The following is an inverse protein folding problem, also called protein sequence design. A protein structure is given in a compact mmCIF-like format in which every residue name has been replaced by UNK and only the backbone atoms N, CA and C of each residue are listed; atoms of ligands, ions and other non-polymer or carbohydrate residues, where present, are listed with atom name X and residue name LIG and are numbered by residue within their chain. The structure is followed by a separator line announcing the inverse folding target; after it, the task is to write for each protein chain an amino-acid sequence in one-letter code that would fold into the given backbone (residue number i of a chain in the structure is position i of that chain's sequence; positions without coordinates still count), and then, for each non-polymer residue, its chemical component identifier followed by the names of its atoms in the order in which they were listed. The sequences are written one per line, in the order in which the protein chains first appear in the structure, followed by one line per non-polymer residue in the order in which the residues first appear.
data_IF_889590940961
#
_entry.id   IF_889590940961
#
_cell.length_a   1.000
_cell.length_b   1.000
_cell.length_c   1.000
_cell.angle_alpha   90.00
_cell.angle_beta   90.00
_cell.angle_gamma   90.00
#
_symmetry.space_group_name_H-M   'P 1'
#
loop_
_entity.id
_entity.type
_entity.pdbx_description
1 polymer ?
#
# COMPACT_ATOMS: atom_id res chain seq x y z
N UNK A 1 -3.51 11.72 -39.37
CA UNK A 1 -3.41 10.99 -38.00
C UNK A 1 -4.18 9.32 -37.60
N UNK A 2 -3.67 8.48 -37.34
CA UNK A 2 -4.59 7.66 -37.14
C UNK A 2 -5.59 7.81 -35.70
N UNK A 3 -7.03 7.64 -35.75
CA UNK A 3 -7.15 7.52 -34.57
C UNK A 3 -6.75 6.65 -33.56
N UNK A 4 -6.73 7.12 -32.33
CA UNK A 4 -5.76 6.27 -31.03
C UNK A 4 -7.25 5.02 -30.75
N UNK A 5 -7.91 4.57 -31.26
CA UNK A 5 -9.45 4.01 -30.90
C UNK A 5 -9.05 2.48 -31.16
N UNK A 6 -9.53 1.98 -30.66
CA UNK A 6 -10.43 0.45 -30.67
C UNK A 6 -11.63 0.64 -31.71
N UNK A 7 -12.05 -0.06 -32.19
CA UNK A 7 -13.84 -0.51 -32.34
C UNK A 7 -14.19 -1.96 -32.28
N UNK A 8 -14.92 -1.78 -31.68
CA UNK A 8 -15.88 -2.99 -30.80
C UNK A 8 -17.08 -2.53 -31.95
N UNK A 9 -17.61 -4.11 -32.76
CA UNK A 9 -18.83 -4.48 -33.11
C UNK A 9 -19.48 -5.52 -32.83
N UNK A 10 -21.48 -4.82 -31.91
CA UNK A 10 -21.92 -5.79 -32.04
C UNK A 10 -22.46 -6.81 -33.16
N UNK A 11 -21.96 -8.15 -33.12
CA UNK A 11 -22.87 -8.80 -34.52
C UNK A 11 -24.00 -9.12 -35.10
N UNK A 12 -24.55 -8.99 -33.68
CA UNK A 12 -26.25 -9.33 -33.33
C UNK A 12 -26.80 -8.08 -34.27
N UNK A 13 -25.99 -6.94 -33.75
CA UNK A 13 -27.61 -5.33 -33.98
C UNK A 13 -26.48 -4.83 -34.91
N UNK A 14 -25.09 -5.13 -35.32
CA UNK A 14 -24.50 -4.39 -36.71
C UNK A 14 -24.08 -3.03 -35.66
N UNK A 15 -24.65 -2.35 -34.53
CA UNK A 15 -23.76 -1.65 -34.15
C UNK A 15 -22.33 -1.43 -33.94
N UNK A 16 -21.38 -0.02 -34.37
CA UNK A 16 -20.44 0.20 -34.15
C UNK A 16 -20.33 0.73 -32.52
N UNK A 17 -18.88 0.29 -31.39
CA UNK A 17 -19.03 1.20 -30.90
C UNK A 17 -17.10 1.53 -30.78
N UNK A 18 -17.04 3.18 -30.54
CA UNK A 18 -15.23 3.26 -30.59
C UNK A 18 -14.96 3.63 -29.24
N UNK A 19 -13.98 2.92 -29.13
CA UNK A 19 -13.42 3.47 -27.58
C UNK A 19 -11.95 3.90 -27.56
N UNK A 20 -11.30 4.64 -26.66
CA UNK A 20 -10.06 5.10 -26.52
C UNK A 20 -9.22 4.14 -26.03
N UNK A 21 -7.58 4.56 -26.34
CA UNK A 21 -6.62 4.03 -26.22
C UNK A 21 -5.99 4.54 -25.32
N UNK A 22 -5.71 4.25 -23.62
CA UNK A 22 -4.97 4.80 -23.42
C UNK A 22 -3.47 4.64 -22.85
N UNK A 23 -2.41 4.94 -22.74
CA UNK A 23 -1.41 4.78 -22.74
C UNK A 23 -0.74 5.18 -21.55
N UNK A 24 -0.02 4.06 -20.79
CA UNK A 24 1.00 4.26 -19.90
C UNK A 24 2.59 4.77 -20.07
N UNK A 25 3.03 5.71 -19.09
CA UNK A 25 4.34 5.70 -19.39
C UNK A 25 5.56 4.18 -19.75
N UNK A 26 5.00 3.18 -19.36
CA UNK A 26 5.42 1.90 -19.28
C UNK A 26 3.95 0.76 -19.14
N UNK A 27 4.43 -0.55 -19.56
CA UNK A 27 3.59 -1.56 -19.47
C UNK A 27 2.56 -1.35 -20.97
N UNK A 28 1.41 -2.49 -20.99
CA UNK A 28 0.54 -1.91 -22.04
C UNK A 28 -0.60 -1.10 -21.70
N UNK A 29 -0.74 -0.75 -23.21
CA UNK A 29 -2.17 0.52 -23.52
C UNK A 29 -3.01 -0.37 -22.73
N UNK A 30 -4.19 0.61 -22.47
CA UNK A 30 -5.59 0.00 -22.07
C UNK A 30 -6.82 1.10 -22.72
N UNK A 31 -7.91 -0.10 -22.49
CA UNK A 31 -9.05 0.77 -23.30
C UNK A 31 -10.07 0.99 -22.60
N UNK A 32 -10.20 2.07 -22.87
CA UNK A 32 -11.08 3.25 -21.63
C UNK A 32 -12.84 2.98 -22.13
N UNK A 33 -12.99 1.57 -20.88
CA UNK A 33 -14.17 1.12 -21.19
C UNK A 33 -14.98 1.62 -19.95
N UNK A 34 -15.36 3.19 -19.28
CA UNK A 34 -15.84 3.75 -18.14
C UNK A 34 -17.50 4.17 -19.15
N UNK A 35 -17.35 4.52 -20.38
CA UNK A 35 -18.83 4.36 -20.43
C UNK A 35 -19.49 3.18 -21.40
N UNK A 36 -18.34 1.70 -21.42
CA UNK A 36 -19.01 0.58 -21.95
C UNK A 36 -20.61 0.46 -21.52
N UNK A 37 -20.99 0.46 -20.67
CA UNK A 37 -22.71 0.87 -20.07
C UNK A 37 -23.86 1.58 -20.42
N UNK A 38 -22.93 2.74 -20.42
CA UNK A 38 -24.12 3.67 -20.62
C UNK A 38 -24.14 3.66 -22.48
N UNK A 39 -23.15 3.44 -23.41
CA UNK A 39 -23.02 3.23 -24.58
C UNK A 39 -23.83 2.17 -24.99
N UNK A 40 -23.60 1.34 -24.82
CA UNK A 40 -23.89 -0.50 -25.07
C UNK A 40 -25.07 -1.77 -24.33
N UNK A 41 -25.45 -1.02 -23.24
CA UNK A 41 -26.15 -1.93 -21.78
C UNK A 41 -26.31 -2.68 -21.45
N UNK A 42 -24.61 -3.58 -21.68
CA UNK A 42 -23.74 -4.47 -21.48
C UNK A 42 -22.66 -4.32 -20.17
N UNK A 43 -22.41 -5.63 -19.77
CA UNK A 43 -21.29 -5.60 -18.87
C UNK A 43 -20.11 -6.20 -19.64
N UNK A 44 -18.81 -5.78 -19.39
CA UNK A 44 -17.62 -6.77 -19.33
C UNK A 44 -17.46 -7.85 -18.00
N UNK A 45 -17.16 -9.12 -18.89
CA UNK A 45 -17.36 -10.74 -17.86
C UNK A 45 -15.79 -10.74 -17.80
N UNK A 46 -15.37 -10.56 -16.23
CA UNK A 46 -13.35 -10.85 -16.21
C UNK A 46 -13.66 -10.92 -15.09
N UNK A 47 -14.04 -12.42 -14.77
CA UNK A 47 -13.96 -13.21 -13.01
C UNK A 47 -12.30 -12.88 -12.67
N UNK A 48 -12.20 -12.44 -11.79
CA UNK A 48 -10.73 -12.27 -11.51
C UNK A 48 -9.59 -11.23 -11.61
N UNK A 49 -10.74 -10.39 -12.76
CA UNK A 49 -9.40 -9.09 -13.39
C UNK A 49 -8.43 -9.68 -13.69
N UNK A 50 -8.47 -10.90 -14.67
CA UNK A 50 -7.14 -11.06 -15.29
C UNK A 50 -6.85 -9.89 -16.32
N UNK A 51 -7.54 -9.10 -17.15
CA UNK A 51 -7.79 -8.40 -18.23
C UNK A 51 -7.83 -6.74 -18.16
N UNK A 52 -8.65 -6.60 -16.63
CA UNK A 52 -9.26 -5.33 -16.10
C UNK A 52 -8.31 -4.29 -15.11
N UNK A 53 -7.49 -3.30 -15.96
CA UNK A 53 -6.91 -2.38 -15.18
C UNK A 53 -7.69 -1.59 -14.31
N UNK A 54 -7.69 -1.70 -12.72
CA UNK A 54 -8.48 -0.83 -12.21
C UNK A 54 -8.20 0.24 -11.54
N UNK A 55 -7.49 0.74 -11.93
CA UNK A 55 -7.01 2.08 -11.31
C UNK A 55 -5.85 2.53 -12.05
N UNK A 56 -5.19 3.64 -12.17
CA UNK A 56 -3.61 4.33 -12.69
C UNK A 56 -2.87 4.61 -11.23
N UNK A 57 -1.74 3.98 -11.44
CA UNK A 57 -0.82 4.18 -10.61
C UNK A 57 0.62 4.54 -11.23
N UNK A 58 1.50 5.32 -10.32
CA UNK A 58 2.89 5.67 -10.38
C UNK A 58 3.75 5.21 -9.11
N UNK A 59 3.30 4.17 -8.39
CA UNK A 59 3.98 3.65 -7.32
C UNK A 59 4.99 2.55 -7.79
N UNK A 60 4.21 1.55 -8.26
CA UNK A 60 4.89 0.09 -8.70
C UNK A 60 4.95 -0.24 -10.06
N UNK A 61 5.65 -0.95 -10.53
CA UNK A 61 5.83 -1.36 -11.86
C UNK A 61 6.42 -2.27 -12.32
N UNK A 62 5.72 -3.42 -13.08
CA UNK A 62 6.21 -5.14 -13.01
C UNK A 62 6.13 -5.03 -14.59
N UNK A 63 7.50 -6.10 -14.68
CA UNK A 63 7.26 -6.78 -15.59
C UNK A 63 7.81 -7.86 -15.50
N UNK A 64 6.76 -9.03 -15.47
CA UNK A 64 7.37 -10.62 -15.30
C UNK A 64 7.92 -11.21 -16.09
N UNK A 65 8.11 -11.14 -17.48
CA UNK A 65 8.50 -11.48 -18.77
C UNK A 65 10.26 -11.25 -18.43
N UNK A 66 10.29 -9.79 -18.47
CA UNK A 66 11.47 -9.20 -18.20
C UNK A 66 12.27 -9.18 -16.93
N UNK A 67 11.56 -9.81 -15.61
CA UNK A 67 12.05 -9.98 -14.43
C UNK A 67 12.46 -8.79 -14.06
N UNK A 68 11.52 -7.44 -14.03
CA UNK A 68 11.87 -6.04 -14.18
C UNK A 68 10.51 -5.64 -12.74
N UNK A 69 11.31 -5.36 -11.64
CA UNK A 69 10.41 -4.45 -10.16
C UNK A 69 10.96 -3.01 -10.06
N UNK A 70 10.07 -2.28 -10.29
CA UNK A 70 10.44 -0.94 -9.90
C UNK A 70 9.19 0.34 -8.79
N UNK A 71 10.20 0.83 -7.86
CA UNK A 71 9.79 1.49 -7.21
C UNK A 71 9.80 3.06 -7.45
N UNK A 72 8.32 3.90 -7.79
CA UNK A 72 8.89 5.63 -8.30
C UNK A 72 9.83 5.23 -9.46
N UNK A 73 9.95 4.13 -10.55
CA UNK A 73 11.01 4.17 -11.58
C UNK A 73 12.05 3.92 -11.29
N UNK A 74 12.37 3.66 -9.91
CA UNK A 74 13.66 2.97 -9.70
C UNK A 74 14.12 1.66 -9.52
N UNK A 75 15.23 1.20 -10.16
CA UNK A 75 14.83 -0.53 -9.90
C UNK A 75 15.13 -1.00 -8.69
N UNK A 76 14.43 -2.13 -8.14
CA UNK A 76 14.41 -2.71 -6.61
C UNK A 76 15.78 -3.62 -6.30
N UNK A 77 16.95 -3.45 -7.32
CA UNK A 77 17.88 -4.04 -6.38
C UNK A 77 19.15 -2.52 -6.06
N UNK A 78 18.62 -2.05 -7.13
CA UNK A 78 19.28 -0.68 -6.66
C UNK A 78 18.99 -0.41 -5.24
N UNK A 79 17.32 0.10 -5.01
CA UNK A 79 16.97 -0.17 -3.78
C UNK A 79 17.83 -1.13 -2.70
N UNK A 80 17.39 -2.55 -2.86
CA UNK A 80 18.07 -3.41 -1.97
C UNK A 80 19.66 -3.10 -1.25
N UNK A 81 20.40 -2.75 -2.35
CA UNK A 81 21.93 -3.02 -2.27
C UNK A 81 22.12 -1.66 -1.84
N UNK A 82 21.98 -0.56 -2.13
CA UNK A 82 22.32 0.72 -1.76
C UNK A 82 21.65 1.90 -1.29
N UNK A 83 20.35 1.49 -0.82
CA UNK A 83 19.13 2.25 0.44
C UNK A 83 18.70 1.45 1.73
N UNK A 84 18.23 1.71 2.51
CA UNK A 84 17.86 1.37 3.53
C UNK A 84 15.85 1.20 3.80
N UNK A 85 15.58 0.49 4.57
CA UNK A 85 13.84 0.44 4.51
C UNK A 85 13.36 1.54 4.72
N UNK A 86 13.50 2.88 5.50
CA UNK A 86 13.28 3.94 5.77
C UNK A 86 13.28 4.94 4.38
N UNK A 87 14.34 4.63 3.66
CA UNK A 87 14.59 5.16 2.66
C UNK A 87 13.37 4.81 1.14
N UNK A 88 13.03 3.34 1.09
CA UNK A 88 12.11 3.09 0.28
C UNK A 88 10.83 3.23 1.01
N UNK A 89 10.84 3.15 2.22
CA UNK A 89 9.09 4.28 2.66
C UNK A 89 9.42 5.53 1.90
N UNK A 90 10.13 6.18 2.58
CA UNK A 90 9.95 7.54 1.94
C UNK A 90 9.59 7.85 0.37
N UNK A 91 10.62 7.18 -0.22
CA UNK A 91 10.28 7.11 -1.71
C UNK A 91 8.97 6.98 -1.67
N UNK A 92 8.27 6.04 -1.59
CA UNK A 92 6.80 5.44 -1.91
C UNK A 92 6.09 6.28 -1.32
N UNK A 93 5.84 7.35 -0.11
CA UNK A 93 5.08 8.22 0.67
C UNK A 93 5.10 9.48 -0.69
N UNK A 94 6.36 9.81 -0.66
CA UNK A 94 6.77 11.44 -1.15
C UNK A 94 7.29 11.17 -2.73
N UNK A 95 7.43 10.30 -3.21
CA UNK A 95 7.35 10.06 -4.83
C UNK A 95 9.33 10.23 -5.14
N UNK A 96 10.10 10.38 -4.44
CA UNK A 96 11.46 11.17 -4.11
C UNK A 96 12.09 10.84 -3.08
N UNK A 97 13.15 10.22 -3.67
CA UNK A 97 14.49 9.58 -2.09
C UNK A 97 14.56 11.14 -1.43
N UNK A 98 14.98 10.86 0.21
CA UNK A 98 14.58 11.68 0.94
C UNK A 98 16.61 12.37 0.70
N UNK A 99 16.76 13.82 1.54
CA UNK A 99 17.67 14.07 1.80
C UNK A 99 18.22 13.72 3.37
N UNK A 100 19.91 13.34 3.57
CA UNK A 100 19.91 13.37 4.88
C UNK A 100 19.39 13.77 5.78
N UNK A 101 19.47 15.24 5.69
CA UNK A 101 18.51 15.89 7.22
C UNK A 101 16.95 15.03 7.33
N UNK A 102 16.28 15.20 6.11
CA UNK A 102 14.93 14.62 5.87
C UNK A 102 14.57 12.88 6.19
N UNK A 103 15.73 12.31 5.90
CA UNK A 103 15.55 10.60 6.66
C UNK A 103 15.98 10.72 8.05
N UNK A 104 17.38 11.56 8.54
CA UNK A 104 17.08 11.50 10.01
C UNK A 104 15.69 12.46 10.86
N UNK A 105 15.19 13.05 10.48
CA UNK A 105 13.85 13.51 10.81
C UNK A 105 12.83 12.54 10.70
N UNK A 106 12.84 11.89 9.69
CA UNK A 106 11.83 10.84 9.92
C UNK A 106 12.13 9.13 10.32
N UNK A 107 13.39 9.15 10.68
CA UNK A 107 13.52 7.94 11.02
C UNK A 107 13.69 8.16 12.82
N UNK A 108 13.59 9.66 13.26
CA UNK A 108 13.65 9.91 15.03
C UNK A 108 11.93 9.93 14.69
N UNK A 109 11.33 10.45 13.87
CA UNK A 109 9.72 10.99 14.24
C UNK A 109 9.11 9.28 14.28
N UNK A 110 9.54 8.12 13.21
CA UNK A 110 9.44 7.00 13.34
C UNK A 110 9.37 5.80 14.63
N UNK A 111 10.29 6.21 15.28
CA UNK A 111 11.12 5.81 16.67
C UNK A 111 10.73 5.74 17.63
N UNK A 112 9.95 7.43 17.60
CA UNK A 112 9.16 8.26 18.47
C UNK A 112 7.20 7.36 18.48
N UNK A 113 7.24 7.10 17.20
CA UNK A 113 6.05 6.52 16.87
C UNK A 113 5.55 5.00 17.21
N UNK A 114 6.81 4.79 17.86
CA UNK A 114 6.61 2.87 17.87
C UNK A 114 5.66 2.54 19.22
N UNK A 115 5.85 3.48 19.62
CA UNK A 115 4.98 3.17 21.52
C UNK A 115 3.50 2.62 20.92
N UNK A 116 3.02 1.88 21.92
CA UNK A 116 1.62 1.15 21.74
C UNK A 116 0.63 2.05 22.91
N UNK A 117 -0.17 2.58 22.99
CA UNK A 117 -1.09 2.98 24.00
C UNK A 117 -1.22 2.18 25.08
N UNK A 118 -1.13 1.86 26.04
CA UNK A 118 -1.52 0.75 27.47
C UNK A 118 -2.64 0.31 27.31
N UNK A 119 -3.82 0.65 26.94
CA UNK A 119 -5.07 0.08 26.05
C UNK A 119 -4.78 -0.69 25.39
N UNK A 120 -4.19 -0.84 24.35
CA UNK A 120 -4.19 -1.43 23.18
C UNK A 120 -2.88 -2.83 23.77
N UNK A 121 -2.37 -2.44 24.65
CA UNK A 121 -1.42 -3.72 25.03
C UNK A 121 -2.37 -4.41 25.69
N UNK A 122 -3.40 -4.15 26.60
CA UNK A 122 -3.73 -5.06 27.13
C UNK A 122 -4.85 -5.83 26.77
N UNK A 123 -5.17 -5.68 24.94
CA UNK A 123 -6.03 -6.62 23.89
C UNK A 123 -4.87 -7.64 23.57
N UNK A 124 -4.15 -7.55 23.77
CA UNK A 124 -3.06 -9.01 23.72
C UNK A 124 -3.62 -10.30 24.50
N UNK A 125 -3.54 -9.00 25.57
CA UNK A 125 -4.46 -10.29 26.93
C UNK A 125 -5.46 -10.79 26.57
N UNK A 126 -6.18 -10.36 25.94
CA UNK A 126 -7.78 -11.11 25.71
C UNK A 126 -7.43 -12.05 24.39
N UNK A 127 -6.24 -12.44 23.98
CA UNK A 127 -5.98 -13.36 23.14
C UNK A 127 -5.85 -14.62 23.91
N UNK A 128 -6.18 -15.66 23.20
CA UNK A 128 -5.98 -17.27 23.72
C UNK A 128 -3.81 -17.29 23.50
N UNK A 129 -3.05 -17.89 24.63
CA UNK A 129 -2.06 -17.59 24.44
C UNK A 129 -1.45 -18.58 23.32
N UNK A 130 -1.92 -19.55 22.35
CA UNK A 130 -1.66 -20.00 21.14
C UNK A 130 -2.41 -19.61 19.85
N UNK A 131 -2.45 -17.99 20.22
CA UNK A 131 -3.28 -17.81 18.67
C UNK A 131 -2.06 -17.01 18.12
N UNK A 132 -2.71 -17.48 16.85
CA UNK A 132 -1.70 -17.74 15.53
C UNK A 132 -1.72 -15.75 15.76
N UNK A 133 -0.32 -15.51 14.86
CA UNK A 133 0.34 -14.04 15.32
C UNK A 133 -0.54 -13.09 14.26
N UNK A 134 -0.94 -13.76 12.64
CA UNK A 134 -1.81 -12.88 11.95
C UNK A 134 -2.99 -12.42 12.71
N UNK A 135 -4.15 -13.17 13.50
CA UNK A 135 -4.94 -13.29 13.77
C UNK A 135 -4.70 -11.79 14.68
N UNK A 136 -4.16 -12.13 15.92
CA UNK A 136 -3.48 -10.93 17.09
C UNK A 136 -2.91 -9.96 16.40
N UNK A 137 -2.37 -9.93 15.14
CA UNK A 137 -2.11 -8.56 14.15
C UNK A 137 -3.13 -7.84 13.68
N UNK A 138 -3.84 -8.40 12.83
CA UNK A 138 -4.80 -7.77 12.34
C UNK A 138 -6.14 -7.39 13.02
N UNK A 139 -6.23 -7.96 14.30
CA UNK A 139 -7.65 -7.47 15.09
C UNK A 139 -6.39 -5.90 15.94
N UNK A 140 -5.02 -6.36 16.78
CA UNK A 140 -4.13 -5.14 16.81
C UNK A 140 -4.30 -3.73 16.23
N UNK A 141 -4.13 -4.14 14.85
CA UNK A 141 -3.90 -2.98 13.73
C UNK A 141 -5.12 -2.39 13.33
N UNK A 142 -6.31 -3.53 13.27
CA UNK A 142 -7.92 -2.74 13.09
C UNK A 142 -7.91 -2.10 14.44
N UNK A 143 -7.91 -2.59 16.17
CA UNK A 143 -8.31 -1.76 16.99
C UNK A 143 -7.69 0.16 17.20
N UNK A 144 -6.31 -0.08 16.74
CA UNK A 144 -5.60 1.48 16.28
C UNK A 144 -6.70 2.57 15.63
N UNK A 145 -7.32 1.64 14.91
CA UNK A 145 -8.71 2.86 14.42
C UNK A 145 -9.68 3.70 15.37
N UNK A 146 -9.75 2.69 16.44
CA UNK A 146 -10.42 3.28 17.98
C UNK A 146 -9.62 4.39 18.44
N UNK A 147 -8.43 4.31 18.70
CA UNK A 147 -7.54 5.08 19.31
C UNK A 147 -6.84 6.19 18.28
N UNK A 148 -7.25 6.33 16.95
CA UNK A 148 -7.24 7.41 16.35
C UNK A 148 -8.79 7.46 14.97
N UNK A 149 -9.38 7.60 15.89
CA UNK A 149 -10.75 8.36 15.59
C UNK A 149 -11.06 9.13 14.77
N UNK A 150 -10.10 10.65 15.59
CA UNK A 150 -9.90 12.07 14.96
C UNK A 150 -9.79 11.86 13.25
N UNK A 151 -8.91 10.45 12.57
CA UNK A 151 -8.59 10.54 11.20
C UNK A 151 -9.17 9.50 10.84
N UNK A 152 -10.20 9.24 11.10
CA UNK A 152 -11.08 8.29 10.27
C UNK A 152 -11.64 9.25 9.06
N UNK A 153 -11.94 10.33 8.87
CA UNK A 153 -12.29 10.90 8.12
C UNK A 153 -10.99 11.56 7.33
N UNK A 154 -10.14 11.40 6.36
CA UNK A 154 -8.56 12.82 6.34
C UNK A 154 -9.41 13.58 5.20
N UNK A 155 -9.19 14.80 5.58
CA UNK A 155 -9.53 15.61 5.37
C UNK A 155 -8.65 16.36 4.13
N UNK A 156 -6.85 16.08 5.41
CA UNK A 156 -5.80 16.87 5.00
C UNK A 156 -4.92 16.23 4.10
N UNK A 157 -4.02 16.05 3.42
CA UNK A 157 -2.81 15.65 2.94
C UNK A 157 -2.01 15.11 4.08
N UNK A 158 -1.51 16.33 5.53
CA UNK A 158 -0.87 15.84 6.28
C UNK A 158 -1.17 14.67 7.36
N UNK A 159 -2.76 14.84 7.57
CA UNK A 159 -3.04 13.55 8.29
C UNK A 159 -3.01 12.85 7.75
N UNK A 160 -3.15 12.33 6.41
CA UNK A 160 -3.01 11.26 5.86
C UNK A 160 -1.21 10.46 5.99
N UNK A 161 -0.37 11.66 5.87
CA UNK A 161 1.14 11.27 6.05
C UNK A 161 1.32 10.86 7.69
N UNK A 162 0.78 11.49 8.17
CA UNK A 162 0.22 11.28 9.92
C UNK A 162 0.12 9.75 9.87
N UNK A 163 -1.05 9.55 9.91
CA UNK A 163 -1.61 7.74 9.45
C UNK A 163 -0.70 7.25 8.98
N UNK A 164 -0.30 7.30 7.92
CA UNK A 164 0.89 6.39 7.36
C UNK A 164 2.16 6.26 7.84
N UNK A 165 2.71 7.46 8.54
CA UNK A 165 3.61 7.36 9.74
C UNK A 165 3.76 6.41 10.93
N UNK A 166 2.28 6.76 11.24
CA UNK A 166 1.68 6.15 12.75
C UNK A 166 1.63 4.77 12.74
N UNK A 167 1.03 4.17 11.03
CA UNK A 167 1.14 2.18 11.05
C UNK A 167 2.69 2.32 10.52
N UNK A 168 3.42 2.60 9.61
CA UNK A 168 5.12 2.41 9.59
C UNK A 168 5.44 1.64 10.33
N UNK A 169 5.34 2.98 11.89
CA UNK A 169 6.10 2.82 12.98
C UNK A 169 5.36 2.00 13.87
N UNK A 170 4.29 1.35 14.42
CA UNK A 170 3.77 0.94 15.06
C UNK A 170 3.28 -0.76 14.85
N UNK A 171 3.77 -0.98 12.69
CA UNK A 171 3.63 -2.25 12.49
C UNK A 171 4.68 -3.27 13.15
N UNK A 172 6.06 -2.40 13.41
CA UNK A 172 6.75 -3.98 13.92
C UNK A 172 7.03 -4.09 15.81
N UNK A 173 6.54 -2.67 16.06
CA UNK A 173 6.16 -3.58 17.82
C UNK A 173 4.63 -4.19 17.67
N UNK A 174 3.85 -4.03 17.01
CA UNK A 174 2.61 -4.91 16.78
C UNK A 174 2.98 -6.46 16.60
N UNK A 175 3.70 -6.72 15.79
CA UNK A 175 4.08 -7.77 15.23
C UNK A 175 4.90 -8.53 16.10
N UNK A 176 5.96 -7.41 16.90
CA UNK A 176 6.79 -8.56 18.15
C UNK A 176 6.20 -8.96 18.80
N UNK A 177 4.59 -7.92 19.25
CA UNK A 177 3.94 -8.43 20.38
C UNK A 177 3.31 -9.44 19.97
N UNK A 178 2.75 -9.68 18.76
CA UNK A 178 1.88 -10.54 18.57
C UNK A 178 2.83 -11.84 18.44
N UNK A 179 4.42 -11.90 17.93
CA UNK A 179 4.82 -13.15 18.14
C UNK A 179 4.79 -13.25 19.70
N UNK A 180 5.65 -12.32 20.81
CA UNK A 180 5.89 -12.78 21.92
C UNK A 180 5.09 -13.49 22.96
N UNK A 181 3.61 -13.02 22.25
CA UNK A 181 2.07 -13.52 22.66
C UNK A 181 2.39 -14.75 22.65
N UNK A 182 2.37 -15.20 21.39
CA UNK A 182 2.36 -16.12 20.97
C UNK A 182 3.09 -17.72 21.72
N UNK A 183 4.37 -17.14 22.33
CA UNK A 183 5.50 -17.41 23.23
C UNK A 183 4.83 -17.42 24.50
N UNK A 184 4.02 -16.76 25.08
CA UNK A 184 3.85 -16.21 26.57
C UNK A 184 4.77 -15.76 27.16
N UNK A 185 5.40 -15.08 26.94
CA UNK A 185 6.69 -14.45 26.73
C UNK A 185 6.93 -13.05 27.39
N UNK A 186 6.68 -11.68 28.16
CA UNK A 186 6.69 -10.29 28.62
C UNK A 186 6.79 -10.27 27.39
N UNK A 187 6.40 -8.87 26.96
CA UNK A 187 6.64 -7.79 26.24
C UNK A 187 7.85 -6.96 25.98
N UNK A 188 8.41 -6.39 24.94
CA UNK A 188 8.95 -5.60 25.03
C UNK A 188 8.76 -4.32 24.24
N UNK A 189 9.28 -3.23 25.30
CA UNK A 189 8.85 -1.78 24.85
C UNK A 189 9.67 -1.51 23.90
N UNK A 190 9.73 -0.33 22.40
CA UNK A 190 10.62 -0.08 21.44
C UNK A 190 11.38 1.17 22.54
N UNK A 191 13.04 0.83 21.85
CA UNK A 191 13.94 1.19 22.27
C UNK A 191 14.13 2.28 20.70
N UNK A 192 14.01 3.95 21.50
CA UNK A 192 14.59 4.88 20.78
C UNK A 192 16.21 4.91 20.20
N UNK A 193 16.82 4.64 20.99
CA UNK A 193 18.38 4.16 20.54
C UNK A 193 19.06 3.37 19.44
N UNK A 194 17.59 2.13 19.06
CA UNK A 194 18.12 1.34 17.65
C UNK A 194 17.46 2.06 16.66
N UNK A 195 17.99 1.32 15.54
CA UNK A 195 17.41 1.71 14.06
C UNK A 195 16.05 1.07 13.98
N UNK A 196 15.26 1.31 13.03
CA UNK A 196 14.10 0.56 12.89
C UNK A 196 14.29 -1.24 12.56
N UNK A 197 15.39 -1.50 11.62
CA UNK A 197 16.02 -2.77 11.68
C UNK A 197 16.92 -2.93 12.37
#
# INVERSE_FOLDING_TARGET
MTKNTITLTNNQTGKIYEYNILEGTRGPAVLDIRHFFSDTGMFTYDPGFTSTAACSSTITFIDGKKGELRYRGIPIETLAENHNYLESCFLLLNARLPTEGELDSFDLEIRHRGYLHKGLQKLFDAFPDNAHPMATLSAAVTALASFYNEHLDIENENEYLEMAHRIIAKMPTIAAFSYRHSLGIPFIEPNIDLSFT
#
